data_IF_198974707293
#
_entry.id   IF_198974707293
#
_cell.length_a   1.000
_cell.length_b   1.000
_cell.length_c   1.000
_cell.angle_alpha   90.00
_cell.angle_beta   90.00
_cell.angle_gamma   90.00
#
_symmetry.space_group_name_H-M   'P 1'
#
loop_
_entity.id
_entity.type
_entity.pdbx_description
1 polymer ?
#
# COMPACT_ATOMS: atom_id res chain seq x y z
N UNK A 1 -18.40 0.55 22.34
CA UNK A 1 -18.05 -0.70 22.07
C UNK A 1 -18.38 -1.38 20.28
N UNK A 2 -19.51 -1.46 20.02
CA UNK A 2 -20.07 -1.64 18.41
C UNK A 2 -19.72 -0.43 17.90
N UNK A 3 -19.77 0.83 18.52
CA UNK A 3 -20.31 2.27 17.58
C UNK A 3 -18.67 2.18 17.49
N UNK A 4 -17.47 2.45 18.38
CA UNK A 4 -16.53 2.79 18.22
C UNK A 4 -15.88 1.67 16.64
N UNK A 5 -16.11 0.15 16.80
CA UNK A 5 -15.65 -0.58 15.48
C UNK A 5 -16.02 -0.35 14.12
N UNK A 6 -17.57 -0.12 14.15
CA UNK A 6 -18.64 0.48 13.00
C UNK A 6 -17.18 1.95 12.26
N UNK A 7 -17.23 2.88 13.31
CA UNK A 7 -16.26 3.96 12.87
C UNK A 7 -14.99 3.43 12.43
N UNK A 8 -14.50 2.46 12.76
CA UNK A 8 -13.07 2.40 12.48
C UNK A 8 -12.95 1.72 11.35
N UNK A 9 -14.19 1.11 11.07
CA UNK A 9 -14.10 -0.29 9.60
C UNK A 9 -14.22 0.54 8.58
N UNK A 10 -15.32 2.05 8.85
CA UNK A 10 -15.51 2.78 7.62
C UNK A 10 -14.43 4.02 7.35
N UNK A 11 -13.64 4.19 8.48
CA UNK A 11 -12.05 4.99 8.58
C UNK A 11 -11.36 4.21 7.31
N UNK A 12 -10.68 2.37 7.70
CA UNK A 12 -10.21 1.41 7.19
C UNK A 12 -10.40 1.65 5.70
N UNK A 13 -11.81 1.30 5.24
CA UNK A 13 -12.11 1.37 4.00
C UNK A 13 -11.98 2.63 3.05
N UNK A 14 -12.48 3.67 3.61
CA UNK A 14 -11.85 4.86 3.21
C UNK A 14 -10.33 5.24 2.75
N UNK A 15 -9.67 4.73 3.21
CA UNK A 15 -8.50 4.95 3.56
C UNK A 15 -7.68 3.83 2.40
N UNK A 16 -8.29 2.78 2.13
CA UNK A 16 -7.90 1.62 1.23
C UNK A 16 -8.39 1.88 -0.06
N UNK A 17 -9.75 3.01 -0.37
CA UNK A 17 -10.16 3.62 -1.61
C UNK A 17 -8.84 4.72 -1.93
N UNK A 18 -8.30 5.80 -0.81
CA UNK A 18 -7.53 6.28 -0.95
C UNK A 18 -6.09 6.08 -1.68
N UNK A 19 -5.79 4.47 -1.13
CA UNK A 19 -4.54 4.14 -1.54
C UNK A 19 -4.82 3.48 -3.43
N UNK A 20 -6.12 2.89 -3.79
CA UNK A 20 -6.04 2.93 -4.90
C UNK A 20 -6.18 3.80 -5.99
N UNK A 21 -6.55 4.92 -5.44
CA UNK A 21 -6.85 5.86 -6.28
C UNK A 21 -5.41 6.20 -6.25
N UNK A 22 -4.51 6.55 -5.42
CA UNK A 22 -3.21 7.11 -5.66
C UNK A 22 -2.18 5.75 -6.40
N UNK A 23 -2.58 4.56 -6.32
CA UNK A 23 -2.30 3.40 -7.12
C UNK A 23 -2.66 3.75 -9.19
N UNK A 24 -4.26 4.34 -8.92
CA UNK A 24 -4.80 4.76 -10.23
C UNK A 24 -3.66 6.19 -11.10
N UNK A 25 -3.40 6.97 -9.94
CA UNK A 25 -2.50 8.14 -10.61
C UNK A 25 -1.12 7.56 -11.03
N UNK A 26 -0.52 6.75 -10.31
CA UNK A 26 0.82 6.37 -10.57
C UNK A 26 1.03 5.92 -11.86
N UNK A 27 -0.10 5.28 -11.88
CA UNK A 27 -0.36 4.66 -13.32
C UNK A 27 -0.10 5.51 -14.49
N UNK A 28 -1.13 6.91 -14.18
CA UNK A 28 -1.70 7.17 -15.32
C UNK A 28 -0.14 8.51 -15.42
N UNK A 29 1.14 8.70 -14.21
CA UNK A 29 2.29 9.17 -14.71
C UNK A 29 3.43 8.17 -15.02
N UNK A 30 3.20 6.96 -14.97
CA UNK A 30 4.64 6.55 -14.96
C UNK A 30 5.55 5.58 -13.90
N UNK A 31 4.70 6.34 -12.39
CA UNK A 31 5.49 5.69 -11.82
C UNK A 31 5.43 4.32 -10.47
N UNK A 32 4.22 3.68 -11.40
CA UNK A 32 3.42 2.39 -11.08
C UNK A 32 4.53 1.29 -11.13
N UNK A 33 4.56 0.56 -9.86
CA UNK A 33 5.62 -0.77 -9.91
C UNK A 33 7.02 -0.18 -9.00
N UNK A 34 7.18 1.03 -8.77
CA UNK A 34 8.34 1.11 -8.03
C UNK A 34 8.14 1.81 -6.72
N UNK A 35 8.81 1.68 -5.97
CA UNK A 35 9.25 1.83 -4.48
C UNK A 35 8.94 3.92 -4.28
N UNK A 36 8.22 3.71 -3.59
CA UNK A 36 8.46 5.44 -2.97
C UNK A 36 9.62 6.01 -2.05
N UNK A 37 10.31 4.82 -1.43
CA UNK A 37 11.25 4.87 -0.64
C UNK A 37 12.75 4.91 -1.28
N UNK A 38 13.03 4.10 -1.83
CA UNK A 38 13.95 3.47 -2.98
C UNK A 38 14.06 3.89 -4.12
N UNK A 39 12.71 3.82 -4.78
CA UNK A 39 12.53 4.01 -6.19
C UNK A 39 12.75 2.74 -7.07
N UNK A 40 13.25 1.95 -6.46
CA UNK A 40 13.47 0.30 -6.81
C UNK A 40 12.18 -0.17 -7.38
N UNK A 41 12.17 -1.49 -8.03
CA UNK A 41 11.18 -2.06 -8.49
C UNK A 41 10.15 -2.33 -7.82
N UNK A 42 9.06 -3.06 -7.77
CA UNK A 42 8.50 -4.44 -6.77
C UNK A 42 8.36 -5.28 -7.57
N UNK A 43 8.63 -5.94 -7.16
CA UNK A 43 8.13 -7.81 -7.44
C UNK A 43 6.37 -7.76 -8.41
N UNK A 44 5.92 -8.12 -9.19
CA UNK A 44 5.25 -7.79 -10.21
C UNK A 44 4.10 -9.05 -9.26
N UNK A 45 4.86 -9.96 -8.52
CA UNK A 45 3.93 -10.90 -7.67
C UNK A 45 3.09 -10.38 -6.54
N UNK A 46 4.21 -9.34 -6.14
CA UNK A 46 3.62 -8.17 -5.01
C UNK A 46 2.39 -7.90 -5.71
N UNK A 47 2.52 -6.84 -6.67
CA UNK A 47 1.87 -6.47 -7.22
C UNK A 47 0.15 -6.69 -7.99
N UNK A 48 0.67 -8.40 -8.08
CA UNK A 48 -1.20 -8.97 -8.74
C UNK A 48 -1.47 -9.43 -7.10
N UNK A 49 -0.62 -9.39 -6.05
CA UNK A 49 -1.20 -9.89 -4.42
C UNK A 49 -1.89 -8.34 -3.88
N UNK A 50 -1.29 -7.32 -4.03
CA UNK A 50 -1.57 -5.90 -3.24
C UNK A 50 -1.16 -5.03 -4.56
N UNK A 51 -2.07 -4.02 -5.32
CA UNK A 51 -2.17 -3.58 -6.52
C UNK A 51 -1.69 -1.70 -5.78
N UNK A 52 -2.23 -1.76 -5.00
CA UNK A 52 -2.19 -0.61 -4.37
C UNK A 52 -0.45 -0.23 -3.44
N UNK A 53 0.19 -0.95 -3.41
CA UNK A 53 1.27 -1.13 -2.47
C UNK A 53 2.55 -0.21 -3.02
N UNK A 54 2.81 0.88 -2.02
CA UNK A 54 3.71 1.63 -2.31
C UNK A 54 5.85 1.17 -2.34
N UNK A 55 5.42 0.02 -1.37
CA UNK A 55 7.06 -0.21 -0.97
C UNK A 55 7.10 -1.83 -1.26
N UNK A 56 8.19 -2.12 -1.22
CA UNK A 56 8.92 -3.26 -1.37
C UNK A 56 8.77 -4.33 -0.12
N UNK A 57 8.74 -5.57 -0.43
CA UNK A 57 8.37 -6.90 0.67
C UNK A 57 9.85 -6.06 1.76
N UNK A 58 11.12 -5.78 1.44
CA UNK A 58 12.31 -5.94 2.43
C UNK A 58 12.09 -4.71 3.24
N UNK A 59 11.29 -3.41 2.26
CA UNK A 59 10.79 -2.43 3.31
C UNK A 59 10.13 -2.13 4.40
N UNK A 60 8.74 -2.60 3.68
CA UNK A 60 7.97 -3.10 4.74
C UNK A 60 8.22 -4.50 6.08
N UNK A 61 8.62 -5.29 5.54
CA UNK A 61 8.89 -6.32 6.48
C UNK A 61 10.33 -5.94 7.34
N UNK A 62 10.67 -4.76 6.97
CA UNK A 62 11.89 -4.04 7.81
C UNK A 62 12.07 -3.79 9.24
N UNK A 63 10.32 -3.69 9.71
CA UNK A 63 9.70 -3.89 11.20
C UNK A 63 9.46 -5.02 12.21
N UNK A 64 10.37 -6.27 11.48
CA UNK A 64 10.42 -7.67 11.82
C UNK A 64 11.73 -7.81 12.06
N UNK A 65 12.88 -7.25 12.25
CA UNK A 65 13.71 -7.87 12.55
C UNK A 65 14.63 -7.63 13.37
N UNK A 66 14.24 -6.63 14.37
CA UNK A 66 15.28 -6.47 16.13
C UNK A 66 14.59 -6.94 17.07
N UNK A 67 15.08 -7.97 17.86
CA UNK A 67 15.35 -8.50 18.73
C UNK A 67 14.31 -9.65 19.22
#
# INVERSE_FOLDING_TARGET
VERERDLVLSAEARHEIEEIDAALERIRVGDYGYSIHSGLPIPRERLEALPWTTELVTERAGGLGSR
#
